data_IF_560518036578
#
_entry.id   IF_560518036578
#
_cell.length_a   1.000
_cell.length_b   1.000
_cell.length_c   1.000
_cell.angle_alpha   90.00
_cell.angle_beta   90.00
_cell.angle_gamma   90.00
#
_symmetry.space_group_name_H-M   'P 1'
#
loop_
_entity.id
_entity.type
_entity.pdbx_description
1 polymer ?
#
# COMPACT_ATOMS: atom_id res chain seq x y z
N UNK A 1 8.76 55.73 -36.40
CA UNK A 1 8.66 55.80 -37.44
C UNK A 1 10.32 56.42 -38.34
N UNK A 2 10.93 55.37 -38.98
CA UNK A 2 12.43 55.99 -40.21
C UNK A 2 12.87 54.39 -39.72
N UNK A 3 13.87 53.68 -40.68
CA UNK A 3 13.81 53.59 -42.14
C UNK A 3 14.06 52.34 -42.28
N UNK A 4 13.34 52.21 -43.80
CA UNK A 4 13.84 50.81 -44.79
C UNK A 4 15.27 50.80 -44.80
N UNK A 5 15.67 49.64 -44.78
CA UNK A 5 15.80 48.83 -46.15
C UNK A 5 17.02 48.41 -46.49
N UNK A 6 17.63 47.26 -47.28
CA UNK A 6 18.33 46.59 -48.49
C UNK A 6 19.19 45.93 -48.33
N UNK A 7 19.41 44.60 -49.02
CA UNK A 7 20.35 43.80 -49.67
C UNK A 7 21.87 43.30 -49.10
N UNK A 8 22.32 42.11 -49.28
CA UNK A 8 21.95 41.09 -50.41
C UNK A 8 22.48 39.93 -49.53
N UNK A 9 21.84 38.58 -49.75
CA UNK A 9 22.01 38.15 -50.83
C UNK A 9 23.21 37.09 -50.53
N UNK A 10 23.44 35.93 -50.53
CA UNK A 10 23.85 34.28 -50.93
C UNK A 10 25.13 34.05 -50.45
N UNK A 11 25.01 32.89 -49.62
CA UNK A 11 26.26 32.10 -48.76
C UNK A 11 25.83 30.97 -48.56
N UNK A 12 24.74 30.22 -49.13
CA UNK A 12 24.58 28.71 -49.16
C UNK A 12 25.27 27.40 -47.83
N UNK A 13 24.05 26.53 -48.18
CA UNK A 13 24.01 25.70 -47.37
C UNK A 13 25.30 24.69 -47.67
N UNK A 14 25.32 23.67 -46.28
CA UNK A 14 26.29 22.54 -46.12
C UNK A 14 26.11 21.98 -44.96
N UNK A 15 25.24 21.27 -44.29
CA UNK A 15 25.52 19.68 -44.31
C UNK A 15 26.56 19.41 -43.39
N UNK A 16 26.99 18.75 -42.55
CA UNK A 16 26.60 17.51 -42.13
C UNK A 16 26.71 17.15 -40.27
N UNK A 17 25.45 16.08 -39.65
CA UNK A 17 25.80 15.05 -38.87
C UNK A 17 25.63 15.33 -37.35
N UNK A 18 24.92 14.79 -36.55
CA UNK A 18 24.89 14.53 -35.23
C UNK A 18 25.48 13.73 -35.21
N UNK A 19 26.46 14.22 -33.77
CA UNK A 19 26.91 13.18 -32.70
C UNK A 19 26.06 12.94 -31.48
N UNK A 20 25.02 11.78 -31.28
CA UNK A 20 24.87 11.81 -29.65
C UNK A 20 25.33 11.17 -28.84
N UNK A 21 25.65 12.07 -28.07
CA UNK A 21 25.99 11.68 -26.34
C UNK A 21 25.33 11.15 -25.43
N UNK A 22 24.69 10.26 -25.51
CA UNK A 22 23.85 9.67 -24.12
C UNK A 22 24.41 9.86 -23.05
N UNK A 23 24.37 11.31 -22.02
CA UNK A 23 24.94 10.87 -20.34
C UNK A 23 23.24 10.65 -19.67
N UNK A 24 23.22 9.60 -19.56
CA UNK A 24 22.33 9.11 -18.73
C UNK A 24 22.85 8.97 -17.25
N UNK A 25 22.85 10.08 -16.49
CA UNK A 25 22.73 10.19 -15.28
C UNK A 25 22.16 8.87 -14.47
N UNK A 26 22.39 8.11 -13.72
CA UNK A 26 21.84 6.97 -13.19
C UNK A 26 22.02 7.23 -12.01
N UNK A 27 20.69 7.92 -11.31
CA UNK A 27 20.56 8.44 -10.07
C UNK A 27 20.53 6.94 -9.22
N UNK A 28 20.74 6.73 -8.36
CA UNK A 28 20.58 5.57 -7.23
C UNK A 28 19.52 5.93 -6.86
N UNK A 29 18.67 4.72 -6.84
CA UNK A 29 17.39 4.94 -5.93
C UNK A 29 17.75 3.90 -4.73
N UNK A 30 18.18 4.85 -3.92
CA UNK A 30 18.43 4.02 -2.51
C UNK A 30 16.35 3.89 -1.91
N UNK A 31 16.15 2.32 -2.68
CA UNK A 31 14.82 1.79 -1.99
C UNK A 31 15.06 1.86 -0.34
N UNK A 32 14.97 2.24 0.20
CA UNK A 32 14.21 2.46 1.68
C UNK A 32 13.84 0.77 1.96
N UNK A 33 14.46 -0.16 2.00
CA UNK A 33 13.46 -1.21 3.00
C UNK A 33 13.32 -1.14 4.06
N UNK A 34 11.56 -1.04 3.64
CA UNK A 34 10.46 -0.69 4.69
C UNK A 34 11.02 -2.48 5.41
N UNK A 35 11.51 -2.25 6.73
CA UNK A 35 11.28 -3.84 7.54
C UNK A 35 10.01 -4.23 7.19
N UNK A 36 9.67 -5.58 6.41
CA UNK A 36 9.22 -6.47 6.81
C UNK A 36 8.90 -7.67 7.96
N UNK A 37 7.94 -6.87 8.90
CA UNK A 37 7.78 -6.96 10.01
C UNK A 37 6.52 -8.07 9.72
N UNK A 38 6.85 -9.48 9.08
CA UNK A 38 5.78 -9.69 8.50
C UNK A 38 5.86 -11.53 9.32
N UNK A 39 5.66 -11.28 10.66
CA UNK A 39 5.68 -12.39 11.06
C UNK A 39 3.94 -12.73 11.06
N UNK A 40 3.40 -13.90 9.78
CA UNK A 40 2.14 -13.96 9.32
C UNK A 40 1.70 -14.62 10.60
N UNK A 41 0.11 -14.12 10.69
CA UNK A 41 -0.30 -14.86 11.25
C UNK A 41 -0.71 -16.40 11.41
N UNK A 42 -0.58 -17.27 12.21
CA UNK A 42 -1.48 -18.94 11.91
C UNK A 42 -2.69 -18.89 11.89
N UNK A 43 -2.96 -19.52 10.34
CA UNK A 43 -4.27 -19.86 10.50
C UNK A 43 -5.02 -20.24 11.76
N UNK A 44 -6.26 -20.09 12.26
CA UNK A 44 -6.36 -20.70 13.59
C UNK A 44 -6.51 -19.91 14.63
N UNK A 45 -5.47 -18.89 14.54
CA UNK A 45 -5.19 -17.92 15.79
C UNK A 45 -6.66 -16.61 16.24
N UNK A 46 -6.55 -16.67 17.80
CA UNK A 46 -8.05 -15.76 18.23
C UNK A 46 -7.08 -14.61 18.48
N UNK A 47 -7.97 -13.35 17.62
CA UNK A 47 -7.98 -11.96 18.28
C UNK A 47 -8.90 -11.59 19.10
N UNK A 48 -8.64 -11.20 20.18
CA UNK A 48 -9.53 -10.40 21.11
C UNK A 48 -9.47 -9.18 20.85
N UNK A 49 -10.99 -8.49 20.51
CA UNK A 49 -10.58 -6.85 20.53
C UNK A 49 -11.84 -6.40 21.66
N UNK A 50 -11.42 -5.25 22.11
CA UNK A 50 -12.32 -5.07 23.56
C UNK A 50 -13.77 -4.33 22.76
N UNK A 51 -13.86 -4.35 21.40
CA UNK A 51 -14.94 -3.98 20.83
C UNK A 51 -14.76 -4.66 19.71
N UNK A 52 -15.68 -5.05 19.16
CA UNK A 52 -16.35 -5.70 17.65
C UNK A 52 -17.44 -5.42 17.18
N UNK A 53 -17.50 -4.73 16.30
CA UNK A 53 -18.59 -4.31 15.11
C UNK A 53 -18.70 -5.64 14.02
N UNK A 54 -19.70 -5.65 14.02
CA UNK A 54 -20.75 -7.29 13.26
C UNK A 54 -21.63 -6.82 11.83
N UNK A 55 -20.94 -6.11 11.07
CA UNK A 55 -22.03 -6.10 10.17
C UNK A 55 -21.57 -6.80 8.84
N UNK A 56 -22.01 -8.64 8.79
CA UNK A 56 -21.44 -9.39 8.29
C UNK A 56 -21.54 -9.50 6.82
N UNK A 57 -20.98 -9.51 6.44
CA UNK A 57 -20.02 -10.45 6.17
C UNK A 57 -18.20 -9.64 6.71
N UNK A 58 -18.66 -8.17 6.73
CA UNK A 58 -17.76 -7.53 7.19
C UNK A 58 -17.27 -8.05 8.89
N UNK A 59 -16.47 -7.63 9.36
CA UNK A 59 -16.08 -7.55 10.74
C UNK A 59 -15.20 -6.71 11.10
N UNK A 60 -15.41 -5.91 12.33
CA UNK A 60 -14.32 -4.36 12.90
C UNK A 60 -13.95 -4.73 13.96
N UNK A 61 -12.87 -4.76 14.57
CA UNK A 61 -12.36 -5.58 15.68
C UNK A 61 -11.68 -3.74 16.08
N UNK A 62 -11.69 -3.18 17.77
CA UNK A 62 -10.82 -2.24 17.46
C UNK A 62 -9.89 -2.77 19.07
N UNK A 63 -8.88 -1.84 19.45
CA UNK A 63 -7.76 -2.61 20.62
C UNK A 63 -7.31 -4.24 20.36
N UNK A 64 -7.34 -4.53 19.58
CA UNK A 64 -7.11 -6.24 19.67
C UNK A 64 -5.77 -6.35 20.33
N UNK A 65 -5.63 -7.76 20.56
CA UNK A 65 -4.53 -8.78 20.91
C UNK A 65 -3.96 -8.68 19.54
N UNK A 66 -3.51 -8.45 18.56
CA UNK A 66 -3.17 -8.89 17.53
C UNK A 66 -2.11 -8.41 17.82
N UNK A 67 -0.75 -8.67 17.23
CA UNK A 67 0.90 -8.22 17.10
C UNK A 67 1.46 -8.24 15.91
N UNK A 68 0.87 -8.20 15.33
CA UNK A 68 1.17 -7.81 13.82
C UNK A 68 0.29 -6.83 12.58
N UNK A 69 1.37 -6.16 12.14
CA UNK A 69 0.98 -5.40 11.37
C UNK A 69 0.82 -6.23 9.52
N UNK A 70 -0.37 -6.24 8.92
CA UNK A 70 -0.36 -6.88 7.47
C UNK A 70 -1.76 -7.92 7.62
N UNK A 71 -1.96 -8.33 6.46
CA UNK A 71 -2.87 -9.26 6.23
C UNK A 71 -2.91 -10.95 6.99
N UNK A 72 -3.97 -10.60 7.21
CA UNK A 72 -4.73 -12.03 8.00
C UNK A 72 -5.21 -13.24 7.04
N UNK A 73 -5.08 -14.34 7.88
CA UNK A 73 -6.04 -15.28 6.83
C UNK A 73 -6.68 -16.47 7.65
N UNK A 74 -7.56 -16.68 7.77
CA UNK A 74 -8.40 -17.99 8.30
C UNK A 74 -8.19 -17.81 10.10
N UNK A 75 -8.96 -16.44 10.34
CA UNK A 75 -8.24 -16.16 12.01
C UNK A 75 -10.24 -16.17 12.73
N UNK A 76 -9.87 -16.02 14.03
CA UNK A 76 -11.00 -15.20 14.74
C UNK A 76 -11.10 -13.96 15.77
N UNK A 77 -12.04 -13.32 15.21
CA UNK A 77 -12.25 -11.99 16.19
C UNK A 77 -13.44 -12.99 17.08
N UNK A 78 -12.78 -12.16 18.49
CA UNK A 78 -13.62 -12.13 19.61
C UNK A 78 -13.98 -10.86 20.71
N UNK A 79 -15.27 -10.45 20.45
CA UNK A 79 -15.44 -9.47 21.79
C UNK A 79 -15.16 -9.70 23.31
N UNK A 80 -14.22 -8.88 23.56
CA UNK A 80 -14.08 -8.96 24.83
C UNK A 80 -15.74 -8.73 26.18
N UNK A 81 -16.43 -7.85 25.44
CA UNK A 81 -17.20 -7.28 26.63
C UNK A 81 -18.07 -8.44 26.51
N UNK A 82 -18.78 -8.86 25.09
CA UNK A 82 -19.78 -9.76 24.96
C UNK A 82 -19.25 -11.02 24.87
N UNK A 83 -18.17 -11.73 24.28
CA UNK A 83 -17.85 -12.97 24.03
C UNK A 83 -17.96 -13.47 22.84
N UNK A 84 -18.78 -12.58 22.14
CA UNK A 84 -19.10 -13.34 20.71
C UNK A 84 -18.38 -13.16 19.61
N UNK A 85 -17.98 -14.27 19.16
CA UNK A 85 -16.74 -14.80 18.30
C UNK A 85 -17.77 -15.07 16.58
N UNK A 86 -16.05 -14.28 15.37
CA UNK A 86 -16.77 -14.24 14.23
C UNK A 86 -15.34 -15.33 13.49
N UNK A 87 -15.44 -15.84 12.67
CA UNK A 87 -14.29 -16.16 11.95
C UNK A 87 -14.79 -16.19 10.95
N UNK A 88 -13.42 -15.73 10.43
CA UNK A 88 -13.25 -15.04 9.06
C UNK A 88 -11.74 -15.28 8.05
N UNK A 89 -12.29 -15.58 7.05
CA UNK A 89 -11.34 -16.22 5.99
C UNK A 89 -10.25 -15.31 5.66
N UNK A 90 -10.32 -14.18 5.38
CA UNK A 90 -9.58 -12.88 4.98
C UNK A 90 -9.73 -11.71 6.02
N UNK A 91 -8.20 -10.74 5.73
CA UNK A 91 -8.78 -9.60 6.68
C UNK A 91 -6.90 -8.90 6.45
N UNK A 92 -7.03 -8.15 7.55
CA UNK A 92 -6.04 -6.71 7.87
C UNK A 92 -5.92 -6.44 9.75
N UNK A 93 -4.61 -6.64 9.75
CA UNK A 93 -4.16 -6.21 11.11
C UNK A 93 -3.58 -4.82 11.43
N UNK A 94 -3.86 -3.79 11.72
CA UNK A 94 -3.13 -2.97 11.83
C UNK A 94 -2.15 -3.16 13.48
N UNK A 95 -1.67 -3.76 13.78
CA UNK A 95 -1.36 -4.67 15.32
C UNK A 95 -2.58 -4.39 15.79
N UNK A 96 -2.18 -3.98 17.58
CA UNK A 96 -2.76 -4.35 18.69
C UNK A 96 -4.07 -2.97 18.50
N UNK A 97 -4.04 -2.09 17.06
CA UNK A 97 -4.88 -0.76 17.19
C UNK A 97 -5.91 -1.15 16.73
N UNK A 98 -6.40 -1.98 15.36
CA UNK A 98 -7.78 -2.77 15.00
C UNK A 98 -7.24 -3.65 14.31
N UNK A 99 -8.15 -4.57 13.96
CA UNK A 99 -8.51 -5.80 13.02
C UNK A 99 -9.52 -5.84 12.10
N UNK A 100 -9.84 -5.53 10.54
CA UNK A 100 -10.95 -6.36 10.28
C UNK A 100 -10.95 -7.79 9.37
N UNK A 101 -11.78 -8.23 9.49
CA UNK A 101 -12.21 -9.19 8.78
C UNK A 101 -13.27 -9.20 7.59
N UNK A 102 -13.12 -9.88 6.22
CA UNK A 102 -14.14 -10.24 5.65
C UNK A 102 -14.37 -11.52 5.83
N UNK A 103 -15.38 -12.21 4.72
CA UNK A 103 -16.20 -13.13 4.68
C UNK A 103 -15.92 -13.85 6.13
N UNK A 104 -16.54 -12.98 6.66
CA UNK A 104 -16.84 -13.78 8.35
C UNK A 104 -18.38 -14.34 8.84
N UNK A 105 -17.88 -15.76 9.31
CA UNK A 105 -19.31 -15.89 10.07
C UNK A 105 -19.04 -16.02 11.28
N UNK A 106 -20.68 -16.12 12.22
CA UNK A 106 -20.94 -16.03 13.76
C UNK A 106 -19.90 -17.56 14.12
N UNK A 107 -19.09 -17.44 15.06
CA UNK A 107 -17.84 -18.46 15.57
C UNK A 107 -18.15 -19.46 16.87
N UNK A 108 -19.45 -18.62 17.68
CA UNK A 108 -19.95 -18.69 19.10
C UNK A 108 -20.42 -17.55 19.75
#
# INVERSE_FOLDING_TARGET
MTTTQRLRRTGLRTLVTAAAALFLAAAPAAGAAAASHTTAMRAGETITCQEVDADLPGVFGRECTARQWGPLSGFTLTDAASGESYRCENGWAEGGLWVKGNDCVPAN
#
